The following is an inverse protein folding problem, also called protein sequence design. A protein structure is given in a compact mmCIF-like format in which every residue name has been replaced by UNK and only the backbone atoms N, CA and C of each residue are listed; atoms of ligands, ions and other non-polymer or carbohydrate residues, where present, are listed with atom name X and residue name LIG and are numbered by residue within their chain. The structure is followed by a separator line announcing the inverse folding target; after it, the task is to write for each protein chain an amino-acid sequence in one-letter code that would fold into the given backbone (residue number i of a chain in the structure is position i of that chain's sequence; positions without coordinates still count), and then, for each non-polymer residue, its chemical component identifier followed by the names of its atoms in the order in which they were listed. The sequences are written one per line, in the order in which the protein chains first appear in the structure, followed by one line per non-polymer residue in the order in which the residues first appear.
data_IF_248601986520
#
_entry.id   IF_248601986520
#
_cell.length_a   1.000
_cell.length_b   1.000
_cell.length_c   1.000
_cell.angle_alpha   90.00
_cell.angle_beta   90.00
_cell.angle_gamma   90.00
#
_symmetry.space_group_name_H-M   'P 1'
#
loop_
_entity.id
_entity.type
_entity.pdbx_description
1 polymer ?
#
# COMPACT_ATOMS: atom_id res chain seq x y z
N UNK A 1 14.88 -14.64 -7.62
CA UNK A 1 15.04 -13.84 -6.24
C UNK A 1 13.63 -14.03 -5.53
N UNK A 2 13.06 -14.81 -4.42
CA UNK A 2 11.71 -14.66 -3.83
C UNK A 2 12.04 -13.27 -3.17
N UNK A 3 10.74 -12.79 -2.95
CA UNK A 3 10.76 -11.35 -2.37
C UNK A 3 10.79 -11.47 -1.01
N UNK A 4 11.44 -10.22 -0.91
CA UNK A 4 11.44 -9.89 0.56
C UNK A 4 10.71 -9.98 1.85
N UNK A 5 10.14 -10.06 2.65
CA UNK A 5 9.43 -9.76 3.49
C UNK A 5 9.28 -8.99 4.77
N UNK A 6 9.26 -7.73 4.47
CA UNK A 6 9.28 -6.36 5.22
C UNK A 6 8.24 -6.37 6.44
N UNK A 7 7.37 -6.75 6.68
CA UNK A 7 6.08 -6.83 7.39
C UNK A 7 4.85 -8.15 7.63
N UNK A 8 4.34 -8.65 8.66
CA UNK A 8 3.56 -9.15 8.82
C UNK A 8 2.48 -9.00 9.77
N UNK A 9 1.25 -8.69 9.27
CA UNK A 9 0.01 -8.97 10.28
C UNK A 9 -0.54 -10.22 10.49
N UNK A 10 -0.99 -10.19 12.05
CA UNK A 10 -1.28 -11.95 12.63
C UNK A 10 -2.65 -11.44 13.66
N UNK A 11 -3.63 -11.69 13.43
CA UNK A 11 -4.84 -11.44 14.38
C UNK A 11 -5.87 -12.29 13.73
N UNK A 12 -6.87 -12.36 14.96
CA UNK A 12 -8.22 -13.01 14.31
C UNK A 12 -8.63 -12.65 12.93
N UNK A 13 -9.12 -11.32 12.98
CA UNK A 13 -9.45 -10.72 11.49
C UNK A 13 -8.59 -10.52 10.66
N UNK A 14 -8.93 -9.73 9.72
CA UNK A 14 -8.42 -8.94 8.71
C UNK A 14 -8.00 -7.46 9.41
N UNK A 15 -6.80 -7.33 9.19
CA UNK A 15 -6.10 -5.52 9.58
C UNK A 15 -7.00 -4.65 9.30
N UNK A 16 -7.72 -3.73 10.48
CA UNK A 16 -8.64 -2.51 9.77
C UNK A 16 -7.73 -1.47 9.94
N UNK A 17 -6.81 -1.47 10.20
CA UNK A 17 -5.96 -0.60 10.12
C UNK A 17 -4.42 -0.59 9.36
N UNK A 18 -2.96 0.02 9.34
CA UNK A 18 -1.95 0.21 8.34
C UNK A 18 -0.40 -0.31 9.60
N UNK A 19 -1.18 -0.51 10.65
CA UNK A 19 -0.07 0.01 12.23
C UNK A 19 0.98 -1.02 11.70
N UNK A 20 0.90 -2.26 11.47
CA UNK A 20 2.03 -2.93 11.40
C UNK A 20 3.00 -2.52 9.41
N UNK A 21 2.47 -1.83 9.24
CA UNK A 21 3.62 -1.38 7.80
C UNK A 21 4.06 0.44 8.14
N UNK A 22 4.08 0.62 9.54
CA UNK A 22 4.47 2.26 9.72
C UNK A 22 5.69 2.42 10.03
N UNK A 23 6.47 1.35 10.48
CA UNK A 23 7.80 1.11 10.73
C UNK A 23 8.72 0.79 9.27
N UNK A 24 8.08 0.17 8.38
CA UNK A 24 8.25 0.60 6.95
C UNK A 24 7.85 1.40 6.30
N UNK A 25 6.92 2.12 6.28
CA UNK A 25 6.67 3.32 5.39
C UNK A 25 7.53 4.57 6.22
N UNK A 26 8.08 4.72 6.96
CA UNK A 26 8.89 5.60 7.99
C UNK A 26 10.31 5.58 7.49
N UNK A 27 10.50 4.29 6.99
CA UNK A 27 12.36 3.79 6.80
C UNK A 27 12.17 4.15 4.94
N UNK A 28 11.06 3.95 4.70
CA UNK A 28 11.44 3.99 2.93
C UNK A 28 10.52 5.42 2.64
N UNK A 29 9.98 6.42 3.36
CA UNK A 29 10.15 7.74 3.20
C UNK A 29 11.65 8.30 3.67
N UNK A 30 12.05 7.99 4.46
CA UNK A 30 13.47 8.19 4.42
C UNK A 30 14.20 8.01 3.24
N UNK A 31 14.53 6.79 2.70
CA UNK A 31 14.77 6.36 2.09
C UNK A 31 15.09 7.12 0.32
N UNK A 32 13.53 7.55 0.00
CA UNK A 32 13.28 8.23 -0.89
C UNK A 32 13.41 9.62 -0.72
N UNK A 33 13.62 10.29 0.50
CA UNK A 33 14.00 11.28 0.76
C UNK A 33 15.47 11.84 0.45
N UNK A 34 16.20 10.63 1.31
CA UNK A 34 17.82 10.94 1.35
C UNK A 34 18.25 9.78 0.40
N UNK A 35 18.05 9.04 -0.26
CA UNK A 35 18.67 8.10 -1.32
C UNK A 35 19.91 7.03 -0.47
N UNK A 36 20.37 6.15 -0.88
CA UNK A 36 21.63 5.38 -0.64
C UNK A 36 22.76 5.93 -0.99
N UNK A 37 23.40 5.75 -0.02
CA UNK A 37 25.41 6.29 -0.53
C UNK A 37 25.96 5.14 -0.36
N UNK A 38 26.62 4.35 -1.43
CA UNK A 38 26.90 3.33 -1.20
C UNK A 38 28.55 3.84 -2.78
N UNK A 39 29.37 3.41 -1.75
CA UNK A 39 31.26 3.07 -2.39
C UNK A 39 30.99 5.07 -3.20
N UNK A 40 30.77 5.77 -2.69
CA UNK A 40 30.34 7.40 -2.73
C UNK A 40 29.59 7.56 -3.91
N UNK A 41 28.89 6.71 -4.27
CA UNK A 41 27.80 7.46 -5.29
C UNK A 41 26.44 7.11 -4.59
N UNK A 42 25.56 8.38 -5.19
CA UNK A 42 24.52 8.58 -4.48
C UNK A 42 23.58 7.58 -5.31
N UNK A 43 22.66 6.76 -4.68
CA UNK A 43 21.07 6.24 -4.93
C UNK A 43 20.03 6.78 -4.91
N UNK A 44 18.99 7.91 -5.70
CA UNK A 44 17.81 8.23 -5.26
C UNK A 44 16.48 6.47 -5.40
N UNK A 45 16.08 6.77 -4.68
CA UNK A 45 15.31 5.72 -4.31
C UNK A 45 13.67 6.28 -4.95
N UNK A 46 13.42 5.31 -5.50
CA UNK A 46 11.60 5.90 -6.23
C UNK A 46 11.11 4.44 -5.84
N UNK A 47 9.46 5.07 -5.28
CA UNK A 47 8.25 3.58 -5.48
C UNK A 47 8.36 3.82 -6.83
N UNK A 48 8.02 2.42 -7.77
CA UNK A 48 7.21 2.25 -9.24
C UNK A 48 6.09 1.96 -9.08
N UNK A 49 5.65 1.11 -7.79
CA UNK A 49 4.31 0.61 -8.20
C UNK A 49 3.89 -0.22 -6.51
N UNK A 50 2.57 0.04 -6.08
CA UNK A 50 2.21 -0.71 -5.17
C UNK A 50 1.09 -2.04 -5.45
N UNK A 51 1.35 -3.12 -5.44
CA UNK A 51 1.04 -4.46 -6.03
C UNK A 51 0.26 -4.97 -4.63
N UNK A 52 -1.08 -5.00 -5.28
CA UNK A 52 -1.88 -5.91 -4.47
C UNK A 52 -3.62 -6.23 -4.61
N UNK A 53 -3.79 -7.05 -4.68
CA UNK A 53 -5.46 -7.38 -4.24
C UNK A 53 -6.67 -6.43 -4.53
N UNK A 54 -7.91 -6.51 -4.44
CA UNK A 54 -8.89 -5.29 -4.26
C UNK A 54 -8.73 -4.99 -2.78
N UNK A 55 -8.99 -6.29 -2.07
CA UNK A 55 -9.22 -6.03 -0.67
C UNK A 55 -8.31 -4.80 -0.05
N UNK A 56 -7.00 -5.42 -0.17
CA UNK A 56 -5.88 -4.62 0.51
C UNK A 56 -5.82 -3.40 0.26
N UNK A 57 -5.93 -3.29 -1.88
CA UNK A 57 -5.75 -2.22 -2.08
C UNK A 57 -6.57 -0.72 -1.34
N UNK A 58 -7.84 -1.37 -1.14
CA UNK A 58 -8.89 -0.22 -0.54
C UNK A 58 -8.44 -0.27 0.55
N UNK A 59 -8.06 -1.08 1.30
CA UNK A 59 -7.23 -0.79 3.11
C UNK A 59 -6.06 0.28 2.60
N UNK A 60 -5.03 0.30 1.81
CA UNK A 60 -3.95 1.02 1.50
C UNK A 60 -4.84 2.08 1.08
N UNK A 61 -5.81 2.56 0.25
CA UNK A 61 -6.23 3.79 -0.15
C UNK A 61 -6.83 4.44 0.72
N UNK A 62 -8.04 3.87 1.67
CA UNK A 62 -8.85 4.24 2.02
C UNK A 62 -10.44 4.48 1.72
N UNK A 63 -10.74 3.54 0.95
CA UNK A 63 -11.60 3.84 -0.19
C UNK A 63 -12.49 2.37 0.27
N UNK A 64 -13.70 2.67 -0.36
CA UNK A 64 -14.35 1.03 -0.50
C UNK A 64 -14.20 0.15 -0.80
N UNK A 65 -14.55 -1.09 -0.86
CA UNK A 65 -14.43 -2.45 -1.68
C UNK A 65 -15.25 -1.91 -2.97
N UNK A 66 -15.04 -3.22 -4.03
CA UNK A 66 -15.53 -3.26 -5.44
C UNK A 66 -16.89 -3.15 -5.40
N UNK A 67 -17.32 -3.79 -4.40
CA UNK A 67 -18.99 -3.97 -3.46
C UNK A 67 -19.46 -2.78 -3.61
N UNK A 68 -19.28 -1.78 -2.89
CA UNK A 68 -19.89 -0.20 -2.19
C UNK A 68 -20.61 0.48 -3.50
N UNK A 69 -20.94 1.60 -2.79
CA UNK A 69 -21.61 2.58 -3.87
C UNK A 69 -20.48 3.30 -4.43
N UNK A 70 -19.45 3.16 -3.88
CA UNK A 70 -18.40 3.97 -4.56
C UNK A 70 -17.62 2.89 -4.95
N UNK A 71 -17.44 1.75 -5.38
CA UNK A 71 -16.10 1.06 -5.35
C UNK A 71 -15.25 0.81 -6.40
N UNK A 72 -15.89 2.19 -7.30
CA UNK A 72 -14.47 2.27 -8.07
C UNK A 72 -12.99 3.13 -7.69
N UNK A 73 -12.02 2.21 -7.22
CA UNK A 73 -10.59 3.36 -7.62
C UNK A 73 -10.10 4.07 -8.28
N UNK A 74 -10.93 4.35 -9.25
CA UNK A 74 -10.26 4.94 -9.99
C UNK A 74 -10.91 6.47 -10.53
N UNK A 75 -12.19 6.28 -9.94
CA UNK A 75 -13.56 7.18 -10.61
C UNK A 75 -14.29 7.21 -9.50
N UNK A 76 -14.95 8.48 -9.14
CA UNK A 76 -16.14 8.52 -8.36
C UNK A 76 -17.29 8.77 -8.46
N UNK A 77 -17.71 8.11 -9.62
CA UNK A 77 -18.81 7.20 -9.80
C UNK A 77 -19.56 6.26 -9.51
N UNK A 78 -21.13 6.79 -8.75
CA UNK A 78 -21.76 5.90 -7.97
C UNK A 78 -22.77 4.80 -8.90
N UNK A 79 -22.28 3.62 -8.09
CA UNK A 79 -22.51 2.44 -8.92
C UNK A 79 -24.28 2.44 -8.38
N UNK A 80 -24.90 1.58 -9.41
CA UNK A 80 -26.10 1.36 -9.40
C UNK A 80 -26.38 -0.27 -8.82
N UNK A 81 -26.74 -0.64 -7.95
CA UNK A 81 -26.87 -2.08 -7.83
C UNK A 81 -28.03 -2.75 -8.56
N UNK A 82 -27.75 -3.71 -9.66
CA UNK A 82 -28.76 -4.07 -10.59
C UNK A 82 -29.17 -5.56 -10.16
N UNK A 83 -30.55 -5.53 -9.53
CA UNK A 83 -30.79 -6.87 -8.89
C UNK A 83 -31.51 -7.62 -10.26
#
# INVERSE_FOLDING_TARGET
MPPFIVAVYSGKHKPNDLEFLVEFILELKHLMELGIEFQGTHFPIRVHSVICDAPAKALIKGILQYNGKYGCDYCEVKGEHCH
#
